data_IF_866437638401
#
_entry.id   IF_866437638401
#
_cell.length_a   1.000
_cell.length_b   1.000
_cell.length_c   1.000
_cell.angle_alpha   90.00
_cell.angle_beta   90.00
_cell.angle_gamma   90.00
#
_symmetry.space_group_name_H-M   'P 1'
#
loop_
_entity.id
_entity.type
_entity.pdbx_description
1 polymer ?
#
# COMPACT_ATOMS: atom_id res chain seq x y z
N UNK A 1 -16.07 3.45 7.52
CA UNK A 1 -15.01 2.23 8.42
C UNK A 1 -14.02 2.29 7.24
N UNK A 2 -12.64 2.38 7.69
CA UNK A 2 -11.70 2.19 7.36
C UNK A 2 -11.34 1.40 6.74
N UNK A 3 -10.39 0.83 5.63
CA UNK A 3 -10.10 -0.97 4.80
C UNK A 3 -8.85 -1.40 6.02
N UNK A 4 -8.46 -2.76 5.97
CA UNK A 4 -7.18 -3.24 6.79
C UNK A 4 -6.96 -2.97 8.04
N UNK A 5 -6.72 -1.40 8.39
CA UNK A 5 -6.33 -0.92 9.50
C UNK A 5 -6.90 0.18 9.98
N UNK A 6 -7.13 0.34 11.24
CA UNK A 6 -7.68 1.42 11.90
C UNK A 6 -6.94 2.15 13.30
N UNK A 7 -7.82 2.69 13.83
CA UNK A 7 -6.84 3.52 15.54
C UNK A 7 -6.97 2.48 16.51
N UNK A 8 -7.52 1.24 16.12
CA UNK A 8 -7.12 -0.19 17.13
C UNK A 8 -5.88 -0.77 16.71
N UNK A 9 -5.37 -0.60 15.56
CA UNK A 9 -4.32 -1.40 14.82
C UNK A 9 -3.05 -0.93 16.17
N UNK A 10 -2.28 -1.96 16.56
CA UNK A 10 -1.20 -2.53 16.64
C UNK A 10 -0.33 -2.69 16.48
N UNK A 11 0.97 -1.98 16.07
CA UNK A 11 1.55 -2.08 14.98
C UNK A 11 3.37 -2.11 15.59
N UNK A 12 4.07 -3.17 15.64
CA UNK A 12 5.31 -3.50 15.88
C UNK A 12 6.16 -3.14 14.33
N UNK A 13 7.19 -2.45 14.18
CA UNK A 13 8.27 -2.53 13.39
C UNK A 13 9.68 -2.87 13.69
N UNK A 14 10.07 -3.80 12.97
CA UNK A 14 10.90 -4.47 12.20
C UNK A 14 11.70 -3.27 11.10
N UNK A 15 12.96 -3.37 12.20
CA UNK A 15 14.62 -2.20 11.64
C UNK A 15 14.01 -0.98 12.09
N UNK A 16 13.51 -0.56 13.42
CA UNK A 16 13.10 0.21 14.11
C UNK A 16 14.54 1.34 14.05
N UNK A 17 15.35 0.40 14.52
CA UNK A 17 17.06 1.04 15.35
C UNK A 17 17.59 1.52 13.67
N UNK A 18 17.16 1.13 12.59
CA UNK A 18 17.86 1.79 11.60
C UNK A 18 17.16 3.55 11.21
N UNK A 19 17.93 4.21 10.52
CA UNK A 19 17.74 5.54 10.22
C UNK A 19 16.32 5.73 9.34
N UNK A 20 16.07 4.86 8.62
CA UNK A 20 14.74 5.03 7.56
C UNK A 20 13.98 4.52 8.79
N UNK A 21 13.48 3.50 9.23
CA UNK A 21 12.76 2.75 10.12
C UNK A 21 12.52 3.64 11.41
N UNK A 22 13.58 4.13 12.17
CA UNK A 22 13.39 5.02 13.25
C UNK A 22 12.69 6.81 12.76
N UNK A 23 13.43 7.02 11.48
CA UNK A 23 12.64 8.67 11.06
C UNK A 23 11.01 8.11 11.31
N UNK A 24 10.62 7.31 10.02
CA UNK A 24 9.13 7.30 9.66
C UNK A 24 8.15 6.73 11.07
N UNK A 25 8.62 5.93 11.54
CA UNK A 25 8.23 5.45 13.55
C UNK A 25 7.91 6.94 14.20
N UNK A 26 9.10 7.84 14.09
CA UNK A 26 8.65 9.27 15.21
C UNK A 26 7.38 9.81 14.32
N UNK A 27 7.27 9.92 12.48
CA UNK A 27 5.92 11.06 12.27
C UNK A 27 4.89 9.57 12.29
N UNK A 28 4.67 8.10 12.47
CA UNK A 28 3.89 7.85 12.48
C UNK A 28 3.25 7.50 14.30
N UNK A 29 3.99 7.78 14.90
CA UNK A 29 3.83 8.22 16.19
C UNK A 29 3.24 9.65 16.61
N UNK A 30 3.72 10.66 16.05
CA UNK A 30 3.42 11.98 15.70
C UNK A 30 1.48 12.16 15.20
N UNK A 31 1.29 10.94 14.08
CA UNK A 31 0.26 10.80 13.32
C UNK A 31 -1.38 10.32 14.37
N UNK A 32 -1.88 11.13 14.21
CA UNK A 32 -3.43 10.82 15.12
C UNK A 32 -3.65 9.12 14.86
N UNK A 33 -4.13 8.75 15.64
CA UNK A 33 -4.75 7.33 16.13
C UNK A 33 -3.38 6.28 15.63
N UNK A 34 -2.58 6.25 15.33
CA UNK A 34 -1.48 5.18 15.16
C UNK A 34 -0.59 4.92 16.65
N UNK A 35 -1.07 3.85 16.48
CA UNK A 35 -1.18 2.71 17.51
C UNK A 35 0.70 1.79 17.11
N UNK A 36 2.03 2.67 17.51
CA UNK A 36 3.08 1.61 17.12
C UNK A 36 3.43 1.37 19.08
N UNK A 37 3.88 0.00 18.78
CA UNK A 37 3.76 -0.67 20.06
C UNK A 37 4.84 -1.26 20.61
N UNK A 38 6.00 -1.43 19.65
CA UNK A 38 7.09 -2.20 19.77
C UNK A 38 7.90 -1.92 18.40
N UNK A 39 9.34 -2.64 18.63
CA UNK A 39 10.53 -2.65 17.93
C UNK A 39 10.76 -3.99 17.67
N UNK A 40 11.56 -4.67 16.72
CA UNK A 40 12.27 -5.63 16.54
C UNK A 40 13.24 -5.48 16.33
N UNK A 41 14.58 -6.40 16.74
CA UNK A 41 15.75 -6.79 16.18
C UNK A 41 16.24 -7.51 16.98
N UNK A 42 17.31 -8.63 16.35
CA UNK A 42 17.48 -9.87 17.18
C UNK A 42 18.83 -9.63 18.02
N UNK A 43 19.24 -8.93 18.09
CA UNK A 43 20.36 -8.40 18.70
C UNK A 43 20.59 -7.04 20.18
N UNK A 44 19.07 -6.78 20.15
CA UNK A 44 18.76 -5.36 20.86
C UNK A 44 17.57 -6.09 21.76
N UNK A 45 16.88 -6.81 21.80
CA UNK A 45 16.01 -7.55 22.68
C UNK A 45 16.00 -6.45 23.94
N UNK A 46 15.28 -6.65 24.77
CA UNK A 46 15.22 -5.86 25.97
C UNK A 46 16.05 -4.74 26.23
N UNK A 47 16.10 -3.91 25.53
CA UNK A 47 16.27 -2.57 25.19
C UNK A 47 15.43 -1.66 24.80
N UNK A 48 15.28 -0.51 24.93
CA UNK A 48 14.48 0.68 24.26
C UNK A 48 14.78 1.13 23.37
N UNK A 49 14.08 1.93 22.53
CA UNK A 49 14.33 2.91 21.31
C UNK A 49 13.86 3.82 22.02
N UNK A 50 14.61 4.81 21.59
CA UNK A 50 14.27 6.58 21.86
C UNK A 50 14.26 7.50 20.75
N UNK A 51 13.35 7.83 20.44
CA UNK A 51 12.96 8.66 19.47
C UNK A 51 13.81 9.97 19.38
N UNK A 52 13.37 10.81 18.94
CA UNK A 52 14.33 12.64 18.92
C UNK A 52 13.22 13.64 19.72
N UNK A 53 12.42 12.94 19.58
CA UNK A 53 11.35 14.17 20.76
C UNK A 53 10.59 13.21 22.01
N UNK A 54 11.71 12.34 22.32
CA UNK A 54 11.72 11.63 23.68
C UNK A 54 10.41 10.63 23.60
N UNK A 55 9.70 10.09 22.33
CA UNK A 55 9.15 8.94 22.38
C UNK A 55 10.15 7.51 22.53
N UNK A 56 9.27 6.38 23.51
CA UNK A 56 10.03 5.30 23.53
C UNK A 56 8.87 3.76 23.22
N UNK A 57 9.82 2.95 22.69
CA UNK A 57 8.99 1.91 22.77
C UNK A 57 10.28 0.66 22.72
N UNK A 58 9.80 -0.43 23.63
CA UNK A 58 10.67 -1.52 23.95
C UNK A 58 11.04 -2.15 22.19
N UNK A 59 11.89 -2.97 22.84
CA UNK A 59 12.59 -3.67 21.87
C UNK A 59 12.57 -5.24 21.88
N UNK A 60 11.93 -6.11 21.02
CA UNK A 60 12.11 -7.30 21.31
C UNK A 60 12.88 -8.41 20.51
N UNK A 61 13.40 -9.35 20.51
CA UNK A 61 14.28 -10.30 20.31
C UNK A 61 13.66 -10.87 18.67
N UNK A 62 12.08 -11.08 18.75
CA UNK A 62 11.53 -11.70 17.80
C UNK A 62 10.12 -10.87 17.48
N UNK A 63 9.71 -11.02 16.47
CA UNK A 63 8.08 -10.48 16.21
C UNK A 63 7.24 -11.32 17.01
N UNK A 64 7.60 -13.11 17.44
CA UNK A 64 6.79 -13.27 18.04
C UNK A 64 6.51 -13.15 19.75
N UNK A 65 8.04 -12.45 20.21
CA UNK A 65 8.06 -12.06 21.99
C UNK A 65 7.23 -10.49 21.73
N UNK A 66 7.06 -10.09 20.52
CA UNK A 66 6.50 -8.20 20.72
C UNK A 66 5.40 -8.96 20.55
N UNK A 67 4.33 -9.62 19.57
CA UNK A 67 3.46 -10.12 19.28
C UNK A 67 2.93 -10.27 21.01
N UNK A 68 3.32 -11.40 21.53
CA UNK A 68 2.94 -11.78 22.30
C UNK A 68 2.57 -10.80 24.01
N UNK A 69 4.12 -9.80 23.54
CA UNK A 69 3.64 -8.89 24.84
C UNK A 69 2.79 -7.81 24.66
N UNK A 70 2.61 -7.11 23.02
CA UNK A 70 2.04 -6.32 22.84
C UNK A 70 0.31 -6.61 22.64
N UNK A 71 0.14 -7.68 22.22
CA UNK A 71 -0.79 -8.07 21.20
C UNK A 71 -1.16 -7.46 19.93
N UNK A 72 0.25 -7.29 18.73
CA UNK A 72 0.03 -6.66 17.68
C UNK A 72 -0.27 -7.37 16.94
N UNK A 73 -1.22 -6.22 15.64
CA UNK A 73 -2.02 -6.55 14.41
C UNK A 73 -1.07 -6.87 13.43
N UNK A 74 -0.74 -5.96 13.75
CA UNK A 74 0.36 -5.80 12.18
C UNK A 74 1.74 -5.41 12.54
N UNK A 75 2.53 -5.15 10.84
CA UNK A 75 4.04 -5.22 11.27
C UNK A 75 4.63 -4.63 9.68
N UNK A 76 5.34 -2.96 10.45
CA UNK A 76 5.60 -2.84 9.15
C UNK A 76 7.42 -3.34 9.33
N UNK A 77 8.03 -3.02 7.95
CA UNK A 77 9.09 -3.57 7.63
C UNK A 77 10.24 -2.59 6.80
N UNK A 78 10.66 -2.12 7.97
CA UNK A 78 12.09 -1.10 7.17
C UNK A 78 13.11 -1.41 6.93
N UNK A 79 13.57 -2.83 7.24
CA UNK A 79 14.77 -3.87 7.02
C UNK A 79 15.33 -3.67 5.70
N UNK A 80 16.80 -3.89 5.73
CA UNK A 80 17.70 -3.86 4.18
C UNK A 80 17.07 -4.91 3.23
N UNK A 81 17.28 -4.99 1.67
CA UNK A 81 16.81 -5.93 0.73
C UNK A 81 17.35 -7.23 1.13
N UNK A 82 18.30 -7.50 2.09
CA UNK A 82 19.15 -8.75 1.87
C UNK A 82 18.73 -9.53 3.11
N UNK A 83 17.58 -9.09 3.90
CA UNK A 83 16.77 -9.60 5.12
C UNK A 83 15.57 -8.80 5.10
N UNK A 84 14.76 -8.46 4.13
CA UNK A 84 13.76 -7.93 4.49
C UNK A 84 12.37 -9.80 3.59
N UNK A 85 13.20 -10.16 3.00
CA UNK A 85 12.44 -11.47 2.78
C UNK A 85 12.25 -12.27 4.09
N UNK A 86 12.88 -12.60 4.88
CA UNK A 86 13.54 -13.31 6.21
C UNK A 86 12.68 -12.23 7.13
N UNK A 87 12.56 -11.16 7.40
CA UNK A 87 11.07 -9.97 8.27
C UNK A 87 10.10 -10.54 7.74
N UNK A 88 9.68 -10.31 6.46
CA UNK A 88 8.65 -10.89 6.04
C UNK A 88 8.15 -12.77 6.94
N UNK A 89 8.53 -13.39 6.69
CA UNK A 89 8.64 -14.94 6.35
C UNK A 89 8.49 -14.75 8.67
N UNK A 90 9.38 -14.02 9.15
CA UNK A 90 9.12 -14.03 10.59
C UNK A 90 7.89 -13.72 11.21
N UNK A 91 7.43 -12.49 10.46
CA UNK A 91 6.12 -12.25 10.61
C UNK A 91 5.15 -13.02 10.73
N UNK A 92 5.20 -13.88 9.06
CA UNK A 92 4.34 -14.76 9.09
C UNK A 92 4.44 -15.72 10.14
N UNK A 93 5.14 -16.03 10.46
CA UNK A 93 5.44 -17.76 11.50
C UNK A 93 4.65 -17.11 12.45
N UNK A 94 5.04 -15.70 12.77
CA UNK A 94 4.31 -14.86 13.93
C UNK A 94 3.23 -14.88 14.26
N UNK A 95 2.56 -15.19 12.58
CA UNK A 95 0.76 -15.15 12.70
C UNK A 95 0.64 -13.34 12.81
N UNK A 96 1.12 -12.66 12.16
CA UNK A 96 1.03 -11.04 12.17
C UNK A 96 -0.81 -11.22 10.99
N UNK A 97 -1.44 -10.69 11.35
CA UNK A 97 -2.08 -10.66 10.40
C UNK A 97 -2.15 -9.78 9.22
N UNK A 98 -1.73 -8.73 9.79
CA UNK A 98 -1.39 -7.96 8.53
C UNK A 98 0.57 -7.27 8.39
N UNK A 99 0.93 -7.45 7.36
CA UNK A 99 2.27 -6.94 6.98
C UNK A 99 2.38 -5.90 6.16
N UNK A 100 3.32 -4.73 6.57
CA UNK A 100 3.39 -4.05 5.15
C UNK A 100 4.61 -4.00 4.91
N UNK A 101 5.43 -4.18 4.34
CA UNK A 101 6.99 -4.36 3.40
C UNK A 101 7.19 -3.11 2.27
N UNK A 102 8.15 -2.30 3.53
CA UNK A 102 8.40 -0.88 2.81
C UNK A 102 9.49 -0.98 1.47
N UNK A 103 10.21 -2.34 2.16
CA UNK A 103 11.54 -2.10 1.42
C UNK A 103 11.42 -2.51 0.00
N UNK A 104 12.29 -1.66 -0.91
CA UNK A 104 12.57 -1.76 -2.36
C UNK A 104 14.01 -2.92 -2.16
N UNK A 105 13.94 -3.34 -3.58
CA UNK A 105 14.84 -4.31 -4.06
C UNK A 105 14.94 -5.44 -3.08
N UNK A 106 14.11 -6.65 -3.09
CA UNK A 106 14.15 -7.60 -2.06
C UNK A 106 14.25 -8.50 -3.65
N UNK A 107 15.20 -9.16 -4.13
CA UNK A 107 15.65 -10.37 -5.05
C UNK A 107 14.34 -10.84 -5.60
N UNK A 108 13.60 -11.19 -6.32
CA UNK A 108 12.65 -12.20 -7.14
C UNK A 108 12.49 -13.46 -6.40
N UNK A 109 13.25 -14.19 -6.86
CA UNK A 109 13.67 -15.58 -5.82
C UNK A 109 12.97 -15.60 -4.38
N UNK A 110 13.44 -14.43 -3.79
CA UNK A 110 13.51 -14.19 -2.36
C UNK A 110 11.73 -14.60 -2.03
N UNK A 111 11.14 -13.62 -3.05
CA UNK A 111 9.47 -12.64 -2.58
C UNK A 111 8.94 -14.15 -3.10
N UNK A 112 9.31 -15.36 -4.06
CA UNK A 112 8.87 -16.05 -4.43
C UNK A 112 8.41 -17.48 -3.37
N UNK A 113 9.38 -17.01 -2.04
CA UNK A 113 9.59 -18.18 -1.24
C UNK A 113 8.44 -17.24 0.10
N UNK A 114 8.62 -16.01 -0.06
CA UNK A 114 7.52 -15.36 0.30
C UNK A 114 6.33 -15.89 -0.06
N UNK A 115 6.09 -15.67 -1.02
CA UNK A 115 4.59 -16.05 -1.66
C UNK A 115 4.10 -17.37 -1.12
N UNK A 116 5.05 -18.02 -1.27
CA UNK A 116 4.54 -19.51 -0.99
C UNK A 116 4.12 -20.01 0.29
N UNK A 117 4.73 -18.87 1.62
CA UNK A 117 4.70 -18.89 2.72
C UNK A 117 3.67 -18.23 3.43
N UNK A 118 3.25 -17.22 2.57
CA UNK A 118 2.02 -16.50 2.54
C UNK A 118 0.86 -17.21 1.98
N UNK A 119 0.75 -17.87 0.74
CA UNK A 119 -0.25 -19.10 0.95
C UNK A 119 -0.92 -19.65 1.88
N UNK A 120 0.13 -20.21 2.58
CA UNK A 120 -0.21 -21.13 3.48
C UNK A 120 -0.68 -20.59 5.26
N UNK A 121 -0.65 -19.07 5.14
CA UNK A 121 -1.23 -18.66 6.15
C UNK A 121 -2.12 -17.81 6.42
N UNK A 122 -2.73 -17.31 7.06
CA UNK A 122 -3.86 -16.05 7.34
C UNK A 122 -3.62 -14.72 7.30
N UNK A 123 -1.58 -14.32 6.87
CA UNK A 123 -1.81 -13.33 7.10
C UNK A 123 -1.80 -12.64 5.66
N UNK A 124 -1.89 -11.06 5.75
CA UNK A 124 -2.11 -10.25 4.39
C UNK A 124 -1.03 -9.73 4.24
N UNK A 125 0.02 -9.58 3.19
CA UNK A 125 1.20 -8.82 2.85
C UNK A 125 0.98 -7.54 1.92
N UNK A 126 0.99 -6.37 2.82
CA UNK A 126 1.32 -5.22 1.37
C UNK A 126 2.66 -5.08 1.09
N UNK A 127 2.88 -4.54 0.27
CA UNK A 127 4.25 -4.73 -0.76
C UNK A 127 4.90 -6.08 -1.11
N UNK A 128 6.33 -6.33 -1.72
CA UNK A 128 7.21 -5.38 -1.52
C UNK A 128 6.87 -3.78 -1.74
N UNK A 129 8.31 -2.81 -1.61
CA UNK A 129 8.49 -1.91 -2.73
C UNK A 129 7.07 -1.37 -2.62
N UNK A 130 6.37 -0.42 -1.12
CA UNK A 130 5.26 0.34 -1.32
C UNK A 130 5.68 0.80 -0.51
N UNK A 131 4.40 2.44 -0.55
CA UNK A 131 4.77 3.26 0.48
C UNK A 131 3.73 2.88 1.79
N UNK A 132 3.05 2.18 1.79
CA UNK A 132 2.46 1.50 2.82
C UNK A 132 0.89 1.97 2.92
N UNK A 133 -0.42 2.18 4.12
CA UNK A 133 -1.03 2.28 3.90
C UNK A 133 -1.40 3.66 4.87
N UNK A 134 -2.34 4.44 4.71
CA UNK A 134 -3.19 5.51 5.61
C UNK A 134 -4.15 5.81 5.31
N UNK A 135 -5.00 5.52 6.89
CA UNK A 135 -6.45 6.08 7.20
C UNK A 135 -6.27 7.15 7.70
N UNK A 136 -6.95 8.54 7.11
CA UNK A 136 -7.20 9.83 7.86
C UNK A 136 -7.68 9.40 9.77
N UNK A 137 -6.71 10.32 10.22
CA UNK A 137 -6.86 10.72 11.98
C UNK A 137 -7.20 8.93 12.24
N UNK A 138 -6.88 7.96 11.39
CA UNK A 138 -7.05 6.73 12.14
C UNK A 138 -5.86 5.90 12.74
N UNK A 139 -5.00 5.31 11.25
CA UNK A 139 -4.10 5.18 11.03
C UNK A 139 -3.00 5.26 10.52
N UNK A 140 -1.60 5.45 10.02
CA UNK A 140 -0.53 5.48 9.29
C UNK A 140 0.66 4.72 9.57
N UNK A 141 0.86 3.59 8.43
CA UNK A 141 1.53 2.64 8.12
C UNK A 141 2.36 2.84 7.27
N UNK A 142 3.70 3.13 7.43
CA UNK A 142 4.66 3.54 6.21
C UNK A 142 5.17 4.80 6.09
N UNK A 143 5.18 5.10 4.52
CA UNK A 143 6.23 6.46 4.34
C UNK A 143 5.03 7.96 3.38
N UNK A 144 3.67 7.42 3.87
CA UNK A 144 2.98 8.25 3.50
C UNK A 144 3.43 9.55 4.19
N UNK A 145 3.12 10.63 3.50
CA UNK A 145 3.06 11.77 4.34
C UNK A 145 1.69 12.22 4.78
N UNK A 146 1.87 12.26 6.50
CA UNK A 146 0.29 12.65 6.88
C UNK A 146 -0.54 13.65 6.93
N UNK A 147 0.19 14.87 6.70
CA UNK A 147 -0.09 16.30 6.57
C UNK A 147 -0.67 16.22 5.43
N UNK A 148 -0.48 15.85 4.42
CA UNK A 148 -1.98 15.77 2.97
C UNK A 148 -2.97 15.25 3.01
N UNK A 149 -3.32 14.66 4.10
CA UNK A 149 -4.33 13.64 4.46
C UNK A 149 -5.88 14.82 4.76
N UNK A 150 -6.88 14.60 4.32
CA UNK A 150 -8.39 14.27 5.50
C UNK A 150 -8.99 13.49 5.22
N UNK A 151 -9.81 13.41 6.25
CA UNK A 151 -10.88 12.74 6.05
C UNK A 151 -12.15 13.01 4.97
N UNK A 152 -12.34 11.70 4.28
CA UNK A 152 -13.55 12.06 3.16
C UNK A 152 -14.17 10.34 2.91
N UNK A 153 -13.81 10.68 1.19
CA UNK A 153 -14.89 9.40 0.92
C UNK A 153 -14.37 8.82 -0.33
N UNK A 154 -12.80 9.11 -0.95
CA UNK A 154 -11.96 8.70 -2.21
C UNK A 154 -10.90 6.94 -1.60
N UNK A 155 -11.39 6.07 -1.81
CA UNK A 155 -10.39 4.82 -1.85
C UNK A 155 -9.58 5.13 -2.40
N UNK A 156 -8.34 4.99 -2.06
CA UNK A 156 -7.21 5.01 -3.12
C UNK A 156 -6.37 3.82 -3.75
N UNK A 157 -5.82 3.39 -4.64
CA UNK A 157 -5.16 2.55 -4.66
C UNK A 157 -4.33 2.49 -5.24
N UNK A 158 -2.92 2.23 -5.76
CA UNK A 158 -1.86 2.54 -6.34
C UNK A 158 -0.59 1.55 -6.08
N UNK A 159 -0.23 1.61 -7.59
CA UNK A 159 1.34 0.69 -6.92
C UNK A 159 2.47 1.35 -7.04
N UNK A 160 2.68 3.01 -7.32
CA UNK A 160 3.53 4.16 -7.76
C UNK A 160 3.16 4.94 -6.11
N UNK A 161 4.11 4.67 -5.74
CA UNK A 161 4.21 5.77 -4.17
C UNK A 161 4.03 6.75 -4.56
N UNK A 162 4.46 7.99 -5.13
CA UNK A 162 4.68 9.20 -5.40
C UNK A 162 3.85 9.71 -6.22
N UNK A 163 3.09 8.85 -6.87
CA UNK A 163 1.39 9.15 -7.83
C UNK A 163 0.16 9.14 -6.55
N UNK A 164 0.58 8.24 -5.35
CA UNK A 164 -0.62 8.24 -4.43
C UNK A 164 -0.28 9.59 -3.63
N UNK A 165 0.59 9.86 -3.44
CA UNK A 165 0.64 11.04 -2.57
C UNK A 165 0.23 12.33 -3.09
N UNK A 166 0.13 12.25 -5.08
CA UNK A 166 -0.22 13.32 -5.66
C UNK A 166 -1.69 13.39 -5.69
N UNK A 167 -2.08 12.09 -5.73
CA UNK A 167 -3.79 11.81 -5.63
C UNK A 167 -4.39 12.22 -4.41
N UNK A 168 -3.56 12.00 -3.73
CA UNK A 168 -4.26 12.31 -1.86
C UNK A 168 -4.74 13.66 -1.70
N UNK A 169 -3.02 14.49 -2.29
CA UNK A 169 -3.04 15.75 -2.36
C UNK A 169 -4.41 16.70 -3.10
N UNK A 170 -4.47 16.14 -4.51
CA UNK A 170 -5.47 16.75 -5.41
C UNK A 170 -6.53 16.52 -4.66
N UNK A 171 -7.39 15.13 -4.17
CA UNK A 171 -8.50 14.69 -4.00
C UNK A 171 -8.37 15.71 -2.01
N UNK A 172 -7.62 16.08 -1.36
CA UNK A 172 -7.70 16.88 -0.03
C UNK A 172 -8.31 18.45 -0.98
N UNK A 173 -7.31 18.71 -1.56
CA UNK A 173 -7.51 19.86 -2.12
C UNK A 173 -9.09 20.42 -2.86
N UNK A 174 -9.72 19.42 -3.65
CA UNK A 174 -10.86 19.44 -4.17
C UNK A 174 -11.70 19.44 -3.22
N UNK A 175 -11.45 18.86 -2.12
CA UNK A 175 -12.34 18.72 -0.95
C UNK A 175 -12.82 17.03 -0.53
N UNK A 176 -12.64 16.64 -1.35
CA UNK A 176 -13.17 15.26 -1.03
C UNK A 176 -12.65 14.24 -0.17
N UNK A 177 -11.15 13.90 0.26
CA UNK A 177 -10.61 13.80 1.39
C UNK A 177 -10.67 12.02 1.28
N UNK A 178 -10.03 11.13 2.17
CA UNK A 178 -9.99 10.24 1.63
C UNK A 178 -10.05 8.73 2.70
N UNK A 179 -11.02 8.04 2.51
CA UNK A 179 -11.28 6.77 3.35
C UNK A 179 -10.34 5.94 3.63
N UNK A 180 -8.88 5.81 2.57
CA UNK A 180 -7.71 4.54 2.57
C UNK A 180 -7.37 5.03 1.54
N UNK A 181 -5.57 5.41 1.66
CA UNK A 181 -5.21 5.45 0.56
C UNK A 181 -4.40 4.42 0.90
N UNK A 182 -3.95 2.78 -0.20
CA UNK A 182 -3.61 1.67 -0.70
C UNK A 182 -2.09 1.68 -1.30
N UNK A 183 -0.55 1.74 -1.45
CA UNK A 183 -0.03 1.69 -1.87
C UNK A 183 0.69 0.26 -1.96
N UNK A 184 -0.08 -0.48 -3.59
CA UNK A 184 0.10 -2.04 -2.82
C UNK A 184 1.64 -2.67 -3.97
N UNK A 185 2.46 -1.37 -4.35
CA UNK A 185 3.74 -1.69 -4.70
C UNK A 185 3.99 -1.92 -6.41
N UNK A 186 5.10 -1.44 -6.36
CA UNK A 186 5.86 -2.05 -7.98
C UNK A 186 6.67 -3.07 -8.60
N UNK A 187 6.48 -3.97 -7.41
CA UNK A 187 7.22 -5.32 -7.52
C UNK A 187 6.60 -6.39 -8.38
N UNK A 188 7.41 -7.06 -9.52
CA UNK A 188 6.35 -8.03 -9.64
C UNK A 188 6.15 -9.42 -9.04
N UNK A 189 6.44 -9.33 -7.90
CA UNK A 189 6.27 -10.61 -6.73
C UNK A 189 5.25 -9.59 -5.66
N UNK A 190 4.42 -9.64 -5.44
CA UNK A 190 4.01 -8.92 -3.97
C UNK A 190 2.34 -9.76 -3.30
N UNK A 191 2.34 -9.46 -2.59
CA UNK A 191 1.34 -9.88 -1.55
C UNK A 191 0.01 -9.60 -1.81
N UNK A 192 -0.23 -8.18 -1.86
CA UNK A 192 -1.69 -8.11 -2.28
C UNK A 192 -1.74 -7.50 -3.75
N UNK A 193 -2.71 -7.45 -4.66
CA UNK A 193 -2.86 -7.09 -5.57
C UNK A 193 -4.22 -5.77 -5.63
N UNK A 194 -4.74 -5.38 -6.86
CA UNK A 194 -5.44 -4.41 -7.27
C UNK A 194 -7.15 -4.93 -6.63
N UNK A 195 -7.33 -6.43 -7.13
CA UNK A 195 -8.62 -6.76 -7.09
C UNK A 195 -8.32 -6.96 -5.27
N UNK A 196 -7.66 -7.50 -4.79
CA UNK A 196 -7.76 -7.43 -3.24
C UNK A 196 -8.25 -6.36 -2.60
N UNK A 197 -7.87 -4.97 -2.88
CA UNK A 197 -7.75 -3.72 -2.69
C UNK A 197 -9.35 -3.07 -3.02
N UNK A 198 -9.80 -3.67 -4.27
CA UNK A 198 -10.78 -3.13 -5.23
C UNK A 198 -12.22 -3.63 -4.44
N UNK A 199 -12.09 -4.95 -4.28
CA UNK A 199 -13.04 -5.65 -3.25
C UNK A 199 -13.63 -4.81 -1.83
N UNK A 200 -12.22 -4.48 -1.16
CA UNK A 200 -12.55 -3.81 0.20
C UNK A 200 -12.83 -2.83 0.05
N UNK A 201 -12.83 -2.08 -1.18
CA UNK A 201 -13.63 -0.44 -0.99
C UNK A 201 -14.87 -0.41 -1.83
N UNK A 202 -15.06 -1.75 -2.47
CA UNK A 202 -16.47 -1.74 -3.18
C UNK A 202 -17.58 -2.20 -2.13
N UNK A 203 -17.08 -3.11 -0.73
CA UNK A 203 -17.58 -3.69 0.31
C UNK A 203 -18.24 -1.83 1.29
N UNK A 204 -16.92 -1.32 1.38
CA UNK A 204 -16.69 -0.23 2.39
C UNK A 204 -17.90 0.89 2.08
N UNK A 205 -18.80 1.15 2.86
CA UNK A 205 -20.17 2.18 2.41
C UNK A 205 -19.44 3.79 3.18
N UNK A 206 -18.40 3.90 3.42
CA UNK A 206 -18.11 5.24 3.63
C UNK A 206 -17.23 5.73 2.16
N UNK A 207 -16.78 4.39 1.64
CA UNK A 207 -15.95 4.78 0.21
C UNK A 207 -17.01 4.69 -0.80
N UNK A 208 -16.95 6.10 -1.47
CA UNK A 208 -18.06 6.47 -2.58
C UNK A 208 -17.58 6.62 -3.76
N UNK A 209 -16.20 6.39 -3.80
CA UNK A 209 -15.58 6.37 -5.13
C UNK A 209 -13.82 6.13 -5.20
N UNK A 210 -13.43 5.90 -5.81
CA UNK A 210 -11.86 5.47 -6.39
C UNK A 210 -11.20 5.92 -7.12
N UNK A 211 -9.95 6.37 -6.34
CA UNK A 211 -8.68 6.17 -7.45
C UNK A 211 -8.00 4.97 -7.45
N UNK A 212 -7.95 4.57 -9.04
CA UNK A 212 -6.97 3.30 -8.68
C UNK A 212 -5.47 3.82 -10.19
N UNK A 213 -4.47 3.94 -9.81
CA UNK A 213 -3.07 4.40 -10.74
C UNK A 213 -2.41 2.66 -10.78
N UNK A 214 -2.13 2.70 -12.30
CA UNK A 214 -1.48 1.63 -12.64
C UNK A 214 -0.51 2.41 -13.29
N UNK A 215 0.39 1.57 -13.55
CA UNK A 215 1.87 1.61 -14.69
C UNK A 215 1.83 0.27 -15.26
N UNK A 216 3.30 0.51 -16.46
CA UNK A 216 2.91 -0.72 -17.58
C UNK A 216 3.38 -1.37 -16.96
N UNK A 217 3.85 -2.69 -17.67
CA UNK A 217 3.88 -3.74 -16.93
C UNK A 217 3.41 -4.96 -17.00
N UNK A 218 2.96 -6.13 -16.54
CA UNK A 218 1.57 -7.15 -16.02
C UNK A 218 0.93 -7.21 -16.74
N UNK A 219 -0.18 -7.53 -16.17
CA UNK A 219 -1.66 -7.87 -16.39
C UNK A 219 -2.79 -7.28 -15.21
N UNK A 220 -1.74 -7.31 -14.00
CA UNK A 220 -2.62 -6.37 -13.31
C UNK A 220 -4.43 -5.79 -13.03
N UNK A 221 -3.59 -4.46 -14.33
CA UNK A 221 -5.21 -3.54 -13.80
C UNK A 221 -5.97 -4.17 -15.24
N UNK A 222 -5.67 -4.73 -16.04
CA UNK A 222 -6.57 -5.69 -17.29
C UNK A 222 -7.29 -6.50 -16.00
N UNK A 223 -6.88 -7.15 -15.40
CA UNK A 223 -7.34 -8.18 -14.20
C UNK A 223 -8.04 -7.89 -13.43
N UNK A 224 -7.56 -6.69 -12.95
CA UNK A 224 -8.68 -5.71 -11.66
C UNK A 224 -9.98 -5.14 -12.56
N UNK A 225 -9.68 -4.75 -14.31
CA UNK A 225 -10.44 -4.10 -15.04
C UNK A 225 -11.80 -5.12 -15.47
N UNK A 226 -11.31 -6.28 -15.59
CA UNK A 226 -12.63 -7.74 -15.54
C UNK A 226 -12.83 -7.84 -14.64
N UNK A 227 -12.55 -7.85 -13.64
CA UNK A 227 -12.82 -7.86 -12.23
C UNK A 227 -14.01 -6.81 -11.69
N UNK A 228 -13.47 -5.20 -11.80
CA UNK A 228 -14.55 -4.61 -11.52
C UNK A 228 -15.89 -4.57 -12.64
N UNK A 229 -15.54 -5.35 -14.01
CA UNK A 229 -16.86 -5.55 -14.92
C UNK A 229 -17.69 -6.48 -14.23
N UNK A 230 -17.37 -7.16 -14.17
CA UNK A 230 -18.25 -8.81 -13.50
C UNK A 230 -18.55 -8.10 -11.56
N UNK A 231 -18.57 -7.66 -11.47
CA UNK A 231 -19.05 -6.65 -9.95
C UNK A 231 -19.95 -6.23 -10.24
N UNK A 232 -20.15 -5.25 -11.51
CA UNK A 232 -20.64 -4.24 -12.10
C UNK A 232 -22.12 -4.76 -12.18
N UNK A 233 -22.11 -6.25 -12.86
CA UNK A 233 -23.03 -6.98 -13.35
C UNK A 233 -23.81 -7.88 -11.79
N UNK A 234 -23.19 -7.44 -10.75
CA UNK A 234 -23.41 -8.18 -9.75
C UNK A 234 -24.15 -7.14 -8.72
N UNK A 235 -23.90 -5.52 -9.67
CA UNK A 235 -24.92 -4.06 -8.84
C UNK A 235 -23.72 -3.78 -7.84
N UNK A 236 -22.45 -4.20 -7.61
CA UNK A 236 -21.71 -3.36 -7.27
C UNK A 236 -20.60 -2.79 -8.08
N UNK A 237 -21.04 -1.71 -7.86
CA UNK A 237 -20.09 -0.63 -8.92
C UNK A 237 -20.12 1.03 -8.03
N UNK A 238 -18.83 1.85 -8.09
CA UNK A 238 -18.50 3.02 -7.32
C UNK A 238 -17.80 3.92 -9.30
N UNK A 239 -18.41 5.34 -8.72
CA UNK A 239 -17.41 6.03 -9.35
C UNK A 239 -15.74 5.80 -9.32
N UNK A 240 -15.34 6.11 -10.86
CA UNK A 240 -13.62 5.44 -10.41
C UNK A 240 -13.32 6.52 -11.37
N UNK A 241 -11.86 7.05 -11.05
CA UNK A 241 -10.88 7.94 -11.74
C UNK A 241 -9.74 7.06 -12.05
N UNK A 242 -9.00 7.05 -13.04
CA UNK A 242 -7.63 6.31 -12.91
C UNK A 242 -6.66 6.78 -14.23
N UNK A 243 -5.64 5.96 -13.76
CA UNK A 243 -4.38 6.80 -14.48
C UNK A 243 -3.35 5.51 -14.92
N UNK A 244 -2.51 5.32 -15.67
CA UNK A 244 -1.49 4.24 -16.26
C UNK A 244 -0.16 4.91 -16.55
N UNK A 245 0.59 5.08 -15.53
CA UNK A 245 2.07 5.66 -15.89
C UNK A 245 3.07 4.69 -16.60
N UNK A 246 3.84 5.70 -17.67
CA UNK A 246 4.57 5.35 -18.68
C UNK A 246 4.71 5.05 -20.08
N UNK A 247 3.20 5.63 -20.19
CA UNK A 247 2.65 5.85 -21.68
C UNK A 247 4.11 6.05 -22.81
N UNK A 248 5.00 6.92 -22.46
CA UNK A 248 5.94 7.65 -23.30
C UNK A 248 7.10 6.65 -22.99
N UNK A 249 6.98 5.61 -22.48
CA UNK A 249 8.23 4.55 -21.47
C UNK A 249 8.62 3.77 -22.95
N UNK A 250 9.65 3.99 -23.50
CA UNK A 250 10.65 3.08 -24.04
C UNK A 250 10.82 1.20 -23.80
N UNK A 251 10.16 0.75 -24.88
CA UNK A 251 9.61 -0.76 -25.03
C UNK A 251 11.18 -1.35 -24.57
N UNK A 252 11.00 -2.25 -24.08
CA UNK A 252 12.08 -3.15 -22.67
C UNK A 252 12.99 -2.65 -21.99
N UNK A 253 12.96 -1.14 -21.49
CA UNK A 253 13.20 -0.92 -20.51
C UNK A 253 12.49 -0.74 -19.26
N UNK A 254 13.46 -0.85 -18.18
CA UNK A 254 12.50 -0.86 -16.86
C UNK A 254 12.35 0.30 -16.29
N UNK A 255 11.30 1.04 -15.94
CA UNK A 255 10.90 2.90 -15.46
C UNK A 255 10.39 2.43 -14.35
N UNK A 256 11.43 2.72 -13.29
CA UNK A 256 11.34 3.06 -11.83
C UNK A 256 11.28 1.75 -10.93
N UNK A 257 10.32 1.20 -11.21
CA UNK A 257 9.95 -0.29 -10.86
C UNK A 257 10.39 -1.30 -11.75
N UNK A 258 10.95 -2.29 -10.88
CA UNK A 258 11.21 -3.89 -11.24
C UNK A 258 10.21 -4.34 -12.25
N UNK A 259 8.78 -4.22 -12.47
CA UNK A 259 7.90 -4.65 -12.76
C UNK A 259 7.44 -3.61 -14.12
N UNK A 260 7.68 -2.46 -14.19
CA UNK A 260 7.32 -1.68 -15.45
C UNK A 260 8.24 -1.64 -16.57
N UNK A 261 8.03 -2.78 -16.76
CA UNK A 261 8.80 -3.03 -17.97
C UNK A 261 7.42 -3.82 -19.22
N UNK A 262 7.53 -3.10 -20.37
CA UNK A 262 6.86 -3.36 -21.76
C UNK A 262 7.67 -4.94 -22.36
N UNK A 263 7.28 -6.08 -22.14
CA UNK A 263 7.91 -7.24 -22.74
C UNK A 263 7.25 -8.18 -23.20
N UNK A 264 7.53 -8.84 -24.41
CA UNK A 264 6.54 -9.86 -25.49
C UNK A 264 5.54 -9.59 -25.69
N UNK A 265 5.48 -7.84 -26.25
CA UNK A 265 4.11 -7.07 -26.81
C UNK A 265 3.06 -7.27 -25.46
N UNK A 266 3.12 -7.15 -24.33
CA UNK A 266 1.88 -6.94 -23.37
C UNK A 266 2.55 -6.51 -22.23
N UNK A 267 1.33 -5.65 -21.58
CA UNK A 267 1.79 -4.75 -20.46
C UNK A 267 2.07 -3.45 -20.77
N UNK A 268 1.42 -3.39 -22.27
CA UNK A 268 1.77 -1.14 -22.44
C UNK A 268 0.24 -0.75 -22.20
N UNK A 269 0.88 0.39 -22.16
CA UNK A 269 -0.50 1.17 -21.47
C UNK A 269 -1.35 1.39 -22.10
N UNK A 270 -1.56 1.46 -23.48
CA UNK A 270 -2.34 2.02 -24.29
C UNK A 270 -3.97 0.27 -23.85
N UNK A 271 -3.12 -0.58 -24.11
CA UNK A 271 -3.86 -1.95 -23.24
C UNK A 271 -4.41 -1.80 -21.86
N UNK A 272 -3.86 -1.33 -21.49
CA UNK A 272 -4.45 -1.31 -19.89
C UNK A 272 -5.37 -0.05 -19.61
N UNK A 273 -5.17 1.36 -20.36
CA UNK A 273 -6.21 2.32 -20.42
C UNK A 273 -7.50 1.59 -21.14
N UNK A 274 -7.56 1.19 -22.22
CA UNK A 274 -8.76 0.30 -23.33
C UNK A 274 -9.38 -0.21 -21.97
N UNK A 275 -8.15 -1.14 -21.09
CA UNK A 275 -8.86 -2.23 -20.29
C UNK A 275 -9.89 -1.64 -18.91
N UNK A 276 -9.31 -0.21 -18.72
CA UNK A 276 -9.85 0.63 -17.67
C UNK A 276 -11.09 1.01 -18.07
N UNK A 277 -11.22 1.28 -18.95
CA UNK A 277 -11.96 2.25 -19.57
C UNK A 277 -13.42 1.73 -19.92
N UNK A 278 -13.21 0.23 -20.48
CA UNK A 278 -14.15 -0.61 -20.95
C UNK A 278 -14.34 -0.54 -19.22
N UNK A 279 -13.91 -0.68 -18.36
CA UNK A 279 -14.42 -1.41 -17.09
C UNK A 279 -15.20 0.03 -16.53
N UNK A 280 -15.28 1.10 -17.03
CA UNK A 280 -15.96 2.37 -16.47
C UNK A 280 -14.95 3.44 -16.03
N UNK A 281 -13.95 3.19 -15.79
CA UNK A 281 -12.92 4.12 -15.12
C UNK A 281 -13.03 5.15 -16.02
N UNK A 282 -12.90 6.28 -15.42
CA UNK A 282 -12.43 7.59 -16.54
C UNK A 282 -11.29 7.72 -16.00
N UNK A 283 -10.23 7.68 -17.20
CA UNK A 283 -8.30 7.31 -17.16
C UNK A 283 -8.37 9.09 -17.23
N UNK A 284 -7.46 9.57 -16.36
CA UNK A 284 -7.09 11.28 -16.56
C UNK A 284 -6.06 11.17 -17.18
N UNK A 285 -6.14 12.13 -17.81
CA UNK A 285 -5.03 12.63 -19.39
C UNK A 285 -3.76 13.32 -18.54
N UNK A 286 -3.33 13.36 -17.43
CA UNK A 286 -2.28 13.56 -17.07
C UNK A 286 -2.33 13.38 -15.23
N UNK A 287 -1.51 12.29 -14.51
CA UNK A 287 -1.38 12.21 -13.24
C UNK A 287 -1.56 14.07 -12.25
N UNK A 288 -1.14 14.85 -12.95
CA UNK A 288 -2.08 16.50 -11.63
C UNK A 288 -3.19 16.52 -11.80
N UNK A 289 -4.57 15.51 -13.03
CA UNK A 289 -5.56 16.23 -13.03
C UNK A 289 -6.88 14.92 -12.26
N UNK A 290 -6.06 13.80 -11.56
CA UNK A 290 -6.40 13.05 -10.90
C UNK A 290 -7.70 13.61 -10.20
N UNK A 291 -7.39 14.07 -9.63
CA UNK A 291 -8.64 15.01 -8.31
C UNK A 291 -9.73 15.44 -9.04
N UNK A 292 -9.82 16.58 -10.11
CA UNK A 292 -10.41 16.90 -10.86
C UNK A 292 -11.44 16.08 -11.85
N UNK A 293 -10.87 15.21 -12.11
CA UNK A 293 -11.03 13.98 -13.27
C UNK A 293 -12.12 13.15 -12.56
N UNK A 294 -11.91 12.71 -11.04
CA UNK A 294 -12.99 11.99 -10.20
C UNK A 294 -14.01 13.31 -9.76
N UNK A 295 -13.77 14.48 -9.76
CA UNK A 295 -14.83 15.27 -9.46
C UNK A 295 -15.82 15.60 -10.80
N UNK A 296 -15.16 15.51 -11.87
CA UNK A 296 -15.72 15.46 -13.17
C UNK A 296 -17.14 14.30 -13.35
N UNK A 297 -16.32 12.85 -12.87
CA UNK A 297 -16.98 11.86 -12.63
C UNK A 297 -18.11 11.84 -11.84
N UNK A 298 -18.03 12.83 -10.74
CA UNK A 298 -18.93 12.32 -9.66
C UNK A 298 -20.04 13.43 -10.06
N UNK A 299 -19.85 14.77 -10.62
CA UNK A 299 -21.14 15.43 -11.27
C UNK A 299 -22.03 15.14 -12.38
N UNK A 300 -21.28 13.64 -13.03
CA UNK A 300 -22.12 12.77 -14.25
C UNK A 300 -21.66 13.45 -15.58
#
# INVERSE_FOLDING_TARGET
MSILVDKNTKIIVQGLTGKTGGFHTEQALAYHGTQMVAGVHPSKGGTNWTGSHGESLPIYASVAEARDATGADASVIYVPPSGAAAAIIEAIDAEIPFITCITEGIPVMDMVKVKRRLEASKSRLLGPNCPGILTPDECKIGIMPGNIFKKGSVGIVSRSGTLTYEAVFQTTNEGLGQTTAVGIGGDPVKGTEFIDVLELFLADEETTSIIMIGEIGGGAEEDAAQFLIDEAKKGRKKPMAGFIAGRTAPKGRTMGHAGAVVSGGKGDAESKIAAMEAAGIRMSESPARLGKTLVEVLKG
#
